data_IF_854817577587
#
_entry.id   IF_854817577587
#
_cell.length_a   1.000
_cell.length_b   1.000
_cell.length_c   1.000
_cell.angle_alpha   90.00
_cell.angle_beta   90.00
_cell.angle_gamma   90.00
#
_symmetry.space_group_name_H-M   'P 1'
#
loop_
_entity.id
_entity.type
_entity.pdbx_description
1 polymer ?
#
# COMPACT_ATOMS: atom_id res chain seq x y z
N UNK A 1 28.00 17.48 21.21
CA UNK A 1 26.66 17.66 20.67
C UNK A 1 26.80 18.74 19.88
N UNK A 2 27.75 19.50 19.23
CA UNK A 2 27.60 20.49 18.19
C UNK A 2 27.77 20.12 17.00
N UNK A 3 27.58 18.89 16.19
CA UNK A 3 27.75 18.37 15.10
C UNK A 3 26.29 17.86 15.01
N UNK A 4 25.87 17.34 15.34
CA UNK A 4 24.59 16.94 15.37
C UNK A 4 23.29 18.04 15.19
N UNK A 5 23.40 19.22 15.78
CA UNK A 5 22.61 20.55 15.76
C UNK A 5 23.12 21.17 14.59
N UNK A 6 24.22 20.83 13.76
CA UNK A 6 24.40 21.35 12.57
C UNK A 6 24.11 20.67 11.66
N UNK A 7 23.61 19.26 11.63
CA UNK A 7 23.03 18.34 10.36
C UNK A 7 21.06 18.30 10.51
N UNK A 8 20.92 18.83 11.84
CA UNK A 8 19.87 19.23 12.03
C UNK A 8 19.16 20.59 11.48
N UNK A 9 19.63 22.00 11.33
CA UNK A 9 19.80 22.86 10.97
C UNK A 9 19.59 22.97 9.57
N UNK A 10 20.43 22.21 9.04
CA UNK A 10 20.66 22.20 7.41
C UNK A 10 19.19 21.68 6.64
N UNK A 11 18.90 20.75 7.67
CA UNK A 11 17.74 20.21 7.01
C UNK A 11 16.50 20.54 7.34
N UNK A 12 16.44 20.76 8.95
CA UNK A 12 15.06 21.81 9.34
C UNK A 12 14.87 23.58 8.68
N UNK A 13 15.97 23.80 8.41
CA UNK A 13 15.89 25.38 7.90
C UNK A 13 15.51 25.21 6.21
N UNK A 14 16.02 24.71 5.13
CA UNK A 14 15.24 24.65 4.01
C UNK A 14 13.58 23.93 4.43
N UNK A 15 13.23 22.98 4.99
CA UNK A 15 12.22 22.09 5.22
C UNK A 15 11.09 23.68 5.89
N UNK A 16 11.56 24.49 6.71
CA UNK A 16 10.58 25.04 7.40
C UNK A 16 10.50 26.68 5.96
N UNK A 17 11.65 27.36 5.90
CA UNK A 17 11.46 27.77 4.63
C UNK A 17 10.37 27.48 3.56
N UNK A 18 10.61 25.86 3.03
CA UNK A 18 10.04 25.39 1.59
C UNK A 18 8.60 25.48 2.54
N UNK A 19 8.34 25.10 3.74
CA UNK A 19 6.68 25.00 4.25
C UNK A 19 6.01 26.31 4.25
N UNK A 20 6.43 27.60 4.85
CA UNK A 20 6.64 28.83 4.63
C UNK A 20 5.74 29.48 3.68
N UNK A 21 6.77 29.28 2.59
CA UNK A 21 6.71 30.17 1.11
C UNK A 21 5.23 29.91 0.68
N UNK A 22 5.18 27.73 0.73
CA UNK A 22 4.41 26.85 0.46
C UNK A 22 2.84 27.98 0.90
N UNK A 23 2.86 27.71 2.19
CA UNK A 23 1.74 28.30 3.21
C UNK A 23 1.26 29.51 2.43
N UNK A 24 2.47 30.74 2.33
CA UNK A 24 2.10 31.63 1.88
C UNK A 24 1.74 32.60 1.17
N UNK A 25 2.06 31.61 -0.24
CA UNK A 25 2.01 31.62 -1.43
C UNK A 25 0.33 31.26 -1.75
N UNK A 26 0.42 29.39 -1.20
CA UNK A 26 -0.96 28.62 -1.13
C UNK A 26 -2.45 29.34 -0.22
N UNK A 27 -2.26 30.00 0.73
CA UNK A 27 -2.92 30.82 1.35
C UNK A 27 -3.49 31.92 0.75
N UNK A 28 -3.08 32.70 -0.36
CA UNK A 28 -3.66 34.13 -0.81
C UNK A 28 -4.60 33.63 -1.28
N UNK A 29 -5.63 34.19 -1.26
CA UNK A 29 -7.06 34.29 -1.75
C UNK A 29 -7.12 34.24 -3.10
N UNK A 30 -6.22 34.39 -4.15
CA UNK A 30 -6.49 34.44 -5.54
C UNK A 30 -6.24 32.87 -6.15
N UNK A 31 -4.92 32.29 -5.30
CA UNK A 31 -4.67 30.94 -5.71
C UNK A 31 -5.70 29.92 -5.34
N UNK A 32 -6.21 30.41 -3.84
CA UNK A 32 -7.16 29.25 -3.96
C UNK A 32 -8.83 29.39 -4.33
N UNK A 33 -9.05 30.63 -5.36
CA UNK A 33 -10.21 30.62 -5.81
C UNK A 33 -9.77 29.62 -7.07
N UNK A 34 -8.47 30.38 -7.90
CA UNK A 34 -7.70 29.03 -8.61
C UNK A 34 -7.97 27.75 -8.63
N UNK A 35 -7.72 27.33 -7.49
CA UNK A 35 -7.63 25.72 -7.54
C UNK A 35 -8.98 25.24 -7.33
N UNK A 36 -9.62 26.53 -6.46
CA UNK A 36 -11.21 25.53 -6.21
C UNK A 36 -12.04 25.72 -7.73
N UNK A 37 -11.75 26.49 -8.79
CA UNK A 37 -12.36 26.89 -9.92
C UNK A 37 -11.61 25.74 -11.18
N UNK A 38 -10.35 24.95 -10.71
CA UNK A 38 -10.13 23.70 -11.64
C UNK A 38 -11.13 23.00 -11.92
N UNK A 39 -11.66 22.16 -13.03
CA UNK A 39 -12.95 21.06 -13.27
C UNK A 39 -11.75 20.02 -12.76
N UNK A 40 -12.26 18.93 -12.57
CA UNK A 40 -11.94 17.89 -12.03
C UNK A 40 -11.30 17.86 -10.50
N UNK A 41 -10.77 18.59 -9.82
CA UNK A 41 -10.29 18.71 -8.46
C UNK A 41 -10.47 17.60 -7.77
N UNK A 42 -12.11 18.17 -7.40
CA UNK A 42 -12.88 16.91 -6.61
C UNK A 42 -12.82 15.54 -6.90
N UNK A 43 -12.97 15.23 -8.07
CA UNK A 43 -13.15 14.26 -8.59
C UNK A 43 -11.67 13.43 -8.25
N UNK A 44 -10.45 14.00 -8.62
CA UNK A 44 -9.17 13.29 -8.19
C UNK A 44 -8.70 13.33 -7.07
N UNK A 45 -9.75 14.22 -6.63
CA UNK A 45 -9.27 14.37 -4.46
C UNK A 45 -9.87 13.01 -4.11
N UNK A 46 -11.35 12.34 -4.53
CA UNK A 46 -12.44 10.96 -4.07
C UNK A 46 -11.46 10.08 -5.20
N UNK A 47 -10.75 10.27 -6.00
CA UNK A 47 -10.04 8.79 -6.59
C UNK A 47 -9.14 8.69 -5.90
N UNK A 48 -8.35 9.37 -5.02
CA UNK A 48 -7.25 9.65 -3.99
C UNK A 48 -7.48 8.75 -3.03
N UNK A 49 -8.28 9.26 -2.30
CA UNK A 49 -9.16 9.20 -1.24
C UNK A 49 -9.29 7.30 -1.34
N UNK A 50 -10.58 7.23 -2.38
CA UNK A 50 -10.59 5.69 -2.80
C UNK A 50 -9.66 4.71 -2.78
N UNK A 51 -8.34 5.32 -3.73
CA UNK A 51 -7.50 4.42 -3.91
C UNK A 51 -6.56 4.03 -2.61
N UNK A 52 -6.74 5.48 -1.41
CA UNK A 52 -5.85 4.96 -0.93
C UNK A 52 -6.29 4.79 0.84
N UNK A 53 -7.92 4.31 0.64
CA UNK A 53 -8.53 3.62 1.58
C UNK A 53 -8.67 2.35 1.17
N UNK A 54 -8.83 1.96 0.27
CA UNK A 54 -9.23 -0.01 -0.25
C UNK A 54 -8.33 -0.41 -0.53
N UNK A 55 -6.46 0.34 -1.36
CA UNK A 55 -5.39 -0.37 -1.10
C UNK A 55 -4.87 -0.58 0.39
N UNK A 56 -5.05 0.48 1.70
CA UNK A 56 -5.25 0.07 2.83
C UNK A 56 -5.46 -1.18 3.54
N UNK A 57 -7.19 -0.80 3.37
CA UNK A 57 -8.26 -2.11 3.72
C UNK A 57 -7.63 -3.44 3.05
N UNK A 58 -7.21 -3.35 1.96
CA UNK A 58 -6.62 -4.78 1.14
C UNK A 58 -5.29 -5.15 1.58
N UNK A 59 -4.61 -4.17 1.92
CA UNK A 59 -3.22 -4.42 2.91
C UNK A 59 -3.48 -5.07 4.49
N UNK A 60 -4.39 -4.66 4.38
CA UNK A 60 -4.78 -4.88 6.00
C UNK A 60 -5.34 -6.44 5.93
N UNK A 61 -5.90 -6.87 5.36
CA UNK A 61 -7.73 -7.63 4.94
C UNK A 61 -6.04 -9.15 4.22
N UNK A 62 -5.31 -9.15 3.41
CA UNK A 62 -4.35 -9.56 2.98
C UNK A 62 -2.74 -10.16 4.33
N UNK A 63 -2.63 -9.34 4.78
CA UNK A 63 -2.05 -9.07 6.33
C UNK A 63 -2.76 -10.08 7.05
N UNK A 64 -3.94 -10.11 7.28
CA UNK A 64 -4.65 -10.71 8.51
C UNK A 64 -4.34 -12.03 7.58
N UNK A 65 -4.93 -11.86 6.66
CA UNK A 65 -5.02 -13.62 6.11
C UNK A 65 -3.94 -14.57 6.06
N UNK A 66 -2.61 -13.72 5.57
CA UNK A 66 -1.18 -14.38 5.67
C UNK A 66 -0.70 -14.79 6.88
N UNK A 67 -1.11 -13.76 7.97
CA UNK A 67 -1.00 -14.47 9.36
C UNK A 67 -1.79 -15.47 10.11
N UNK A 68 -3.05 -15.40 9.56
CA UNK A 68 -3.74 -16.97 10.12
C UNK A 68 -3.13 -18.17 9.13
N UNK A 69 -1.90 -17.73 8.71
CA UNK A 69 -1.70 -19.10 7.79
C UNK A 69 -0.30 -19.22 8.26
N UNK A 70 0.06 -18.52 9.21
CA UNK A 70 1.77 -18.28 9.83
C UNK A 70 2.51 -19.89 10.28
N UNK A 71 1.50 -20.76 10.36
CA UNK A 71 1.85 -22.37 10.70
C UNK A 71 2.64 -23.24 9.71
N UNK A 72 2.07 -22.57 8.05
CA UNK A 72 2.41 -23.03 7.35
C UNK A 72 3.98 -22.95 6.25
N UNK A 73 4.51 -23.83 5.79
CA UNK A 73 5.97 -23.61 5.09
C UNK A 73 6.24 -22.63 4.19
N UNK A 74 5.00 -22.59 3.71
CA UNK A 74 4.77 -21.15 2.60
C UNK A 74 5.26 -19.93 3.35
N UNK A 75 4.17 -19.54 4.45
CA UNK A 75 5.00 -18.82 5.19
C UNK A 75 6.05 -18.14 5.68
N UNK A 76 6.84 -19.43 6.54
CA UNK A 76 8.52 -19.55 6.14
C UNK A 76 9.23 -18.96 5.43
N UNK A 77 9.49 -19.42 3.94
CA UNK A 77 9.47 -18.99 2.63
C UNK A 77 9.05 -17.37 2.59
N UNK A 78 8.19 -17.01 2.92
CA UNK A 78 7.39 -15.51 2.79
C UNK A 78 7.77 -14.56 3.53
N UNK A 79 8.24 -15.37 5.19
CA UNK A 79 9.41 -14.06 5.69
C UNK A 79 10.57 -13.61 5.16
N UNK A 80 10.99 -15.00 4.50
CA UNK A 80 12.46 -14.92 3.94
C UNK A 80 12.19 -13.40 2.92
N UNK A 81 11.49 -13.57 2.01
CA UNK A 81 11.18 -12.83 0.79
C UNK A 81 10.95 -11.91 1.39
N UNK A 82 10.63 -11.41 2.45
CA UNK A 82 9.64 -9.77 2.76
C UNK A 82 10.91 -8.98 3.19
N UNK A 83 12.10 -9.30 3.57
CA UNK A 83 13.42 -8.38 3.74
C UNK A 83 13.90 -7.94 2.04
N UNK A 84 13.82 -8.67 1.38
CA UNK A 84 14.37 -8.38 0.05
C UNK A 84 13.38 -7.24 -0.91
N UNK A 85 11.80 -7.53 -0.52
CA UNK A 85 11.18 -6.88 -1.08
C UNK A 85 10.80 -5.58 -0.87
N UNK A 86 11.36 -5.69 0.92
CA UNK A 86 11.29 -3.75 1.40
C UNK A 86 12.53 -2.97 0.91
N UNK A 87 13.83 -3.94 0.24
CA UNK A 87 15.41 -3.28 -0.51
C UNK A 87 14.64 -3.48 -1.55
N UNK A 88 13.97 -3.62 -2.06
CA UNK A 88 13.36 -3.64 -3.55
C UNK A 88 12.98 -1.62 -3.59
N UNK A 89 13.81 -1.02 -4.65
CA UNK A 89 13.44 0.28 -5.31
C UNK A 89 11.93 0.30 -5.65
N UNK A 90 11.34 1.26 -5.03
CA UNK A 90 10.15 1.78 -5.21
C UNK A 90 9.45 1.84 -6.82
N UNK A 91 10.48 2.13 -7.44
CA UNK A 91 10.06 2.41 -9.16
C UNK A 91 10.11 1.42 -9.74
N UNK A 92 11.16 0.21 -9.44
CA UNK A 92 10.99 -0.67 -9.80
C UNK A 92 10.02 -2.13 -9.63
N UNK A 93 9.48 -1.91 -8.62
CA UNK A 93 8.16 -2.32 -8.27
C UNK A 93 7.10 -1.88 -8.91
N UNK A 94 6.63 -0.91 -8.88
CA UNK A 94 6.06 -0.23 -9.91
C UNK A 94 6.22 -0.72 -11.35
N UNK A 95 7.57 -0.31 -11.75
CA UNK A 95 7.58 -1.02 -13.37
C UNK A 95 7.26 -2.34 -13.57
N UNK A 96 7.51 -3.51 -12.75
CA UNK A 96 8.06 -4.50 -12.93
C UNK A 96 6.10 -5.09 -12.64
N UNK A 97 5.58 -4.68 -11.60
CA UNK A 97 3.74 -5.04 -11.72
C UNK A 97 3.36 -4.39 -12.61
N UNK A 98 3.64 -3.16 -13.07
CA UNK A 98 3.36 -2.20 -14.59
C UNK A 98 3.25 -3.97 -15.76
N UNK A 99 4.51 -4.00 -15.90
CA UNK A 99 4.39 -4.98 -16.77
C UNK A 99 3.64 -6.71 -16.67
N UNK A 100 3.71 -6.73 -15.67
CA UNK A 100 2.81 -8.58 -15.14
C UNK A 100 1.51 -7.36 -15.34
N UNK A 101 0.64 -6.76 -15.43
CA UNK A 101 -0.34 -6.43 -15.28
C UNK A 101 -0.80 -6.42 -16.88
N UNK A 102 0.06 -6.07 -17.76
CA UNK A 102 -0.18 -5.38 -19.16
C UNK A 102 -0.65 -6.31 -19.76
N UNK A 103 -1.29 -5.90 -20.69
CA UNK A 103 -1.99 -7.20 -21.92
C UNK A 103 -0.87 -7.96 -22.47
N UNK A 104 0.33 -7.29 -22.47
CA UNK A 104 1.30 -8.30 -23.35
C UNK A 104 2.13 -8.74 -22.20
N UNK A 105 2.13 -8.71 -21.19
CA UNK A 105 2.68 -9.11 -19.95
C UNK A 105 3.17 -10.61 -19.63
N UNK A 106 3.90 -10.94 -18.54
CA UNK A 106 4.45 -12.81 -18.39
C UNK A 106 2.91 -13.28 -18.03
N UNK A 107 2.02 -12.62 -17.29
CA UNK A 107 0.98 -13.57 -17.08
C UNK A 107 -0.07 -13.82 -17.91
N UNK A 108 -0.36 -13.38 -18.98
CA UNK A 108 -0.89 -13.36 -20.37
C UNK A 108 -0.29 -14.50 -21.20
N UNK A 109 1.13 -14.56 -21.25
CA UNK A 109 2.34 -14.89 -22.17
C UNK A 109 2.04 -16.78 -21.15
N UNK A 110 1.72 -16.91 -19.77
CA UNK A 110 1.45 -18.24 -19.29
C UNK A 110 0.32 -18.79 -19.66
N UNK A 111 -0.95 -18.14 -19.71
CA UNK A 111 -2.14 -18.33 -19.53
C UNK A 111 -2.80 -18.67 -21.61
N UNK A 112 -2.12 -17.82 -22.24
CA UNK A 112 -2.46 -18.02 -23.08
C UNK A 112 -1.68 -18.41 -24.10
N UNK A 113 -1.16 -19.26 -25.20
CA UNK A 113 -2.51 -20.06 -25.67
C UNK A 113 -3.05 -20.68 -25.31
N UNK A 114 -2.88 -22.04 -24.04
CA UNK A 114 -3.13 -23.23 -23.71
C UNK A 114 -4.43 -23.06 -23.24
N UNK A 115 -5.13 -21.72 -22.42
CA UNK A 115 -6.33 -21.85 -21.37
C UNK A 115 -7.44 -20.80 -22.22
N UNK A 116 -6.98 -19.68 -22.79
CA UNK A 116 -7.73 -18.54 -23.33
C UNK A 116 -8.08 -18.97 -24.74
N UNK A 117 -7.36 -18.97 -25.74
CA UNK A 117 -7.59 -19.01 -27.01
C UNK A 117 -7.48 -17.60 -28.11
N UNK A 118 -6.55 -16.63 -27.05
CA UNK A 118 -6.23 -15.03 -27.91
C UNK A 118 -5.41 -14.86 -28.43
N UNK A 119 -5.51 -14.73 -29.66
CA UNK A 119 -4.79 -14.31 -31.21
C UNK A 119 -4.22 -13.47 -30.68
N UNK A 120 -4.89 -12.38 -30.49
CA UNK A 120 -4.85 -10.97 -30.09
C UNK A 120 -4.36 -10.97 -28.31
N UNK A 121 -3.55 -10.14 -27.93
CA UNK A 121 -3.89 -9.31 -26.52
C UNK A 121 -4.85 -8.53 -26.53
N UNK A 122 -5.37 -9.18 -25.22
CA UNK A 122 -7.22 -8.44 -25.10
C UNK A 122 -6.43 -6.81 -24.40
N UNK A 123 -6.92 -5.82 -25.21
CA UNK A 123 -6.75 -4.62 -24.86
C UNK A 123 -6.87 -4.34 -23.23
N UNK A 124 -6.72 -5.01 -21.96
CA UNK A 124 -7.04 -4.62 -20.65
C UNK A 124 -6.60 -3.51 -20.05
N UNK A 125 -7.02 -2.39 -19.92
CA UNK A 125 -6.83 -0.88 -19.56
C UNK A 125 -6.03 -0.96 -17.78
N UNK A 126 -5.98 -2.26 -17.56
CA UNK A 126 -5.85 -2.21 -15.93
C UNK A 126 -4.90 -1.41 -15.14
N UNK A 127 -3.82 -1.02 -16.14
CA UNK A 127 -3.03 -0.08 -15.89
C UNK A 127 -3.42 1.14 -15.86
N UNK A 128 -4.39 1.51 -16.48
CA UNK A 128 -5.14 3.03 -16.92
C UNK A 128 -6.24 2.96 -16.97
N UNK A 129 -7.32 2.05 -15.52
CA UNK A 129 -8.38 2.14 -15.32
C UNK A 129 -8.81 3.26 -14.66
N UNK A 130 -9.87 3.68 -14.91
CA UNK A 130 -10.63 5.06 -14.73
C UNK A 130 -11.33 4.60 -13.38
N UNK A 131 -10.89 3.59 -12.62
CA UNK A 131 -11.19 3.17 -10.89
C UNK A 131 -10.09 2.63 -10.59
N UNK A 132 -8.69 3.14 -11.05
CA UNK A 132 -7.26 2.71 -10.23
C UNK A 132 -7.42 1.17 -10.04
N UNK A 133 -8.10 0.49 -10.43
CA UNK A 133 -8.37 -0.93 -10.15
C UNK A 133 -6.55 -1.62 -9.58
N UNK A 134 -5.73 -1.42 -10.78
CA UNK A 134 -4.35 -1.87 -11.11
C UNK A 134 -3.35 -1.32 -10.35
N UNK A 135 -3.76 0.32 -9.79
CA UNK A 135 -2.69 1.41 -8.56
C UNK A 135 -3.19 0.38 -7.41
N UNK A 136 -4.67 -0.05 -7.06
CA UNK A 136 -4.84 -0.48 -5.74
C UNK A 136 -4.26 -1.87 -5.27
N UNK A 137 -4.26 -2.39 -6.72
CA UNK A 137 -3.50 -3.70 -6.49
C UNK A 137 -1.87 -3.87 -6.37
N UNK A 138 -1.38 -2.74 -6.78
CA UNK A 138 0.05 -2.71 -6.83
C UNK A 138 0.25 -2.03 -5.49
N UNK A 139 -0.70 -1.14 -4.98
CA UNK A 139 -0.32 -0.49 -3.65
C UNK A 139 -0.65 -1.55 -2.34
N UNK A 140 -1.47 -2.49 -2.80
CA UNK A 140 -1.90 -4.04 -1.85
C UNK A 140 -0.86 -4.32 -1.40
N UNK A 141 -0.07 -5.37 -2.65
CA UNK A 141 0.95 -5.87 -2.73
C UNK A 141 2.65 -5.28 -2.16
N UNK A 142 2.38 -3.98 -2.59
CA UNK A 142 3.94 -3.75 -2.11
C UNK A 142 3.78 -3.10 -0.26
N UNK A 143 2.24 -2.74 0.23
CA UNK A 143 1.94 -2.17 1.62
C UNK A 143 1.79 -3.67 2.32
N UNK A 144 1.66 -4.36 1.75
CA UNK A 144 1.28 -5.98 2.74
C UNK A 144 2.70 -6.14 3.23
N UNK A 145 3.47 -6.53 2.48
CA UNK A 145 4.97 -6.75 3.15
C UNK A 145 5.42 -5.85 4.58
N UNK A 146 5.17 -4.46 4.56
CA UNK A 146 5.54 -3.95 5.41
C UNK A 146 4.74 -4.00 6.95
N UNK A 147 3.42 -4.03 6.53
CA UNK A 147 1.99 -4.44 7.51
C UNK A 147 2.47 -5.61 8.04
N UNK A 148 2.84 -6.78 7.44
CA UNK A 148 2.71 -8.21 7.67
C UNK A 148 4.35 -8.06 8.72
N UNK A 149 5.64 -7.11 8.00
CA UNK A 149 6.42 -7.31 9.47
C UNK A 149 6.34 -6.50 10.60
N UNK A 150 5.33 -5.52 10.32
CA UNK A 150 4.89 -4.53 11.86
C UNK A 150 4.38 -5.41 12.36
N UNK A 151 2.99 -6.22 12.06
CA UNK A 151 2.38 -7.26 12.60
C UNK A 151 3.21 -8.16 13.45
N UNK A 152 4.54 -8.76 12.99
CA UNK A 152 5.25 -9.86 13.20
C UNK A 152 5.86 -9.20 14.32
N UNK A 153 6.60 -8.38 14.54
CA UNK A 153 7.42 -7.39 15.17
C UNK A 153 6.35 -7.30 16.62
N UNK A 154 5.56 -6.57 16.39
CA UNK A 154 4.60 -6.99 17.50
C UNK A 154 3.83 -7.73 18.07
N UNK A 155 4.40 -9.33 17.77
CA UNK A 155 3.94 -10.59 18.18
C UNK A 155 4.84 -10.84 18.85
N UNK A 156 4.53 -11.91 20.08
CA UNK A 156 5.72 -12.36 21.12
C UNK A 156 4.86 -14.13 20.91
N UNK A 157 6.03 -15.01 20.36
CA UNK A 157 5.88 -15.96 19.66
C UNK A 157 5.23 -17.09 21.31
N UNK A 158 5.68 -16.90 22.52
CA UNK A 158 5.21 -17.17 23.42
C UNK A 158 3.64 -16.86 23.86
N UNK A 159 3.59 -15.80 23.86
CA UNK A 159 1.82 -15.04 24.12
C UNK A 159 0.89 -15.84 23.20
N UNK A 160 1.53 -15.64 21.55
CA UNK A 160 0.97 -16.06 20.77
C UNK A 160 0.30 -17.50 20.54
N UNK A 161 1.35 -18.37 20.96
CA UNK A 161 1.04 -19.70 21.34
C UNK A 161 0.12 -20.13 22.47
N UNK A 162 -0.08 -19.45 23.78
CA UNK A 162 -0.88 -19.50 25.06
C UNK A 162 -2.42 -18.73 24.40
N UNK A 163 -2.53 -18.09 23.39
CA UNK A 163 -3.67 -17.66 22.97
C UNK A 163 -4.38 -18.43 22.33
N UNK A 164 -4.00 -19.19 21.22
CA UNK A 164 -3.96 -20.46 20.57
C UNK A 164 -3.91 -21.42 20.89
N UNK A 165 -3.46 -21.77 21.84
CA UNK A 165 -4.20 -22.77 22.92
C UNK A 165 -5.07 -22.27 23.75
N UNK A 166 -5.65 -21.77 24.23
CA UNK A 166 -6.67 -21.40 25.22
C UNK A 166 -8.09 -20.83 24.07
N UNK A 167 -8.09 -20.40 23.05
CA UNK A 167 -8.71 -20.51 22.05
C UNK A 167 -9.47 -22.08 21.36
N UNK A 168 -8.24 -22.87 21.07
CA UNK A 168 -8.49 -24.02 21.02
C UNK A 168 -9.36 -24.88 22.15
N UNK A 169 -8.82 -24.39 23.48
CA UNK A 169 -9.70 -25.57 24.52
C UNK A 169 -10.89 -24.80 24.36
N UNK A 170 -11.60 -23.71 24.36
CA UNK A 170 -12.84 -23.18 24.28
C UNK A 170 -13.53 -23.74 23.31
N UNK A 171 -13.15 -24.12 22.08
CA UNK A 171 -13.81 -24.71 20.96
C UNK A 171 -13.53 -23.94 19.70
N UNK A 172 -13.01 -23.03 19.70
CA UNK A 172 -13.09 -21.99 18.73
C UNK A 172 -11.82 -22.95 17.80
N UNK A 173 -12.67 -22.74 16.50
CA UNK A 173 -12.00 -22.92 15.41
C UNK A 173 -10.63 -22.04 15.15
N UNK A 174 -9.44 -22.33 14.28
CA UNK A 174 -8.44 -21.71 14.05
C UNK A 174 -8.46 -20.50 13.65
N UNK A 175 -9.28 -20.22 12.83
CA UNK A 175 -9.79 -18.57 12.15
C UNK A 175 -10.45 -17.69 12.92
N UNK A 176 -11.50 -18.24 14.06
CA UNK A 176 -12.35 -17.54 14.85
C UNK A 176 -11.23 -17.13 15.73
N UNK A 177 -10.38 -17.94 16.23
CA UNK A 177 -8.86 -17.69 17.59
C UNK A 177 -8.40 -15.97 16.79
N UNK A 178 -8.26 -16.04 15.36
CA UNK A 178 -7.80 -15.49 14.64
C UNK A 178 -8.33 -13.29 14.58
N UNK A 179 -9.31 -14.25 14.38
CA UNK A 179 -10.59 -12.86 14.48
C UNK A 179 -10.63 -12.12 15.46
N UNK A 180 -10.52 -13.22 16.38
CA UNK A 180 -11.72 -12.86 17.99
C UNK A 180 -10.53 -12.13 19.05
N UNK A 181 -9.67 -13.04 19.05
CA UNK A 181 -8.48 -12.86 19.84
C UNK A 181 -7.02 -12.15 19.75
N UNK A 182 -6.44 -12.87 18.34
CA UNK A 182 -5.18 -12.56 17.80
C UNK A 182 -5.45 -10.99 17.08
N UNK A 183 -6.35 -10.59 16.25
CA UNK A 183 -6.29 -9.59 15.56
C UNK A 183 -7.00 -8.24 16.61
N UNK A 184 -7.48 -8.49 17.10
CA UNK A 184 -8.29 -6.96 18.23
C UNK A 184 -6.58 -7.15 19.57
N UNK A 185 -5.80 -8.69 19.96
CA UNK A 185 -4.10 -7.90 20.74
C UNK A 185 -3.34 -7.27 19.77
N UNK A 186 -3.35 -7.12 18.39
CA UNK A 186 -2.77 -6.66 17.28
C UNK A 186 -2.81 -5.29 16.82
N UNK A 187 -4.28 -4.84 17.17
CA UNK A 187 -4.76 -3.57 16.90
C UNK A 187 -3.82 -2.43 17.00
N UNK A 188 -4.11 -1.99 18.54
CA UNK A 188 -3.06 -1.15 19.13
C UNK A 188 -1.98 -0.91 18.68
N UNK A 189 -1.13 -2.08 18.30
CA UNK A 189 0.62 -1.86 17.39
C UNK A 189 0.55 -1.56 16.51
N UNK A 190 -0.95 -2.19 15.40
CA UNK A 190 -0.97 -1.97 13.79
C UNK A 190 -1.56 -0.36 13.68
N UNK A 191 -1.80 0.45 14.51
CA UNK A 191 -2.57 1.57 14.20
C UNK A 191 -2.00 2.56 13.74
N UNK A 192 -0.52 2.74 13.82
CA UNK A 192 0.65 3.36 13.60
C UNK A 192 0.84 3.07 12.15
N UNK A 193 1.33 2.02 11.97
CA UNK A 193 1.48 1.25 10.47
C UNK A 193 0.38 1.65 9.93
N UNK A 194 -0.54 1.42 9.71
CA UNK A 194 -2.00 1.63 8.92
C UNK A 194 -1.80 2.88 8.95
N UNK A 195 -1.73 4.09 9.98
CA UNK A 195 -1.85 5.63 9.22
C UNK A 195 -1.24 5.89 8.42
N UNK A 196 0.09 5.02 8.58
CA UNK A 196 1.33 5.69 7.76
C UNK A 196 1.24 5.13 6.53
N UNK A 197 0.49 3.77 5.93
CA UNK A 197 -0.61 3.22 5.08
C UNK A 197 -0.80 4.34 4.39
N UNK A 198 -2.09 4.39 5.01
CA UNK A 198 -2.94 5.12 5.00
C UNK A 198 -2.49 6.75 4.00
N UNK A 199 -2.26 7.06 4.76
CA UNK A 199 -1.61 8.92 4.72
C UNK A 199 -0.66 8.86 3.17
N UNK A 200 0.52 7.34 3.34
CA UNK A 200 1.14 6.89 2.13
C UNK A 200 0.42 6.83 0.63
N UNK A 201 -0.94 6.50 0.99
CA UNK A 201 -1.53 5.54 -0.16
C UNK A 201 -2.45 7.29 -0.40
N UNK A 202 -3.05 7.58 0.26
CA UNK A 202 -3.90 9.09 -0.24
C UNK A 202 -2.84 9.83 -0.98
N UNK A 203 -1.62 10.11 -0.83
CA UNK A 203 -0.59 11.10 -1.05
C UNK A 203 0.53 10.59 -2.68
N UNK A 204 -0.02 9.71 -2.81
CA UNK A 204 0.74 8.55 -3.79
C UNK A 204 0.85 9.35 -4.94
N UNK A 205 1.73 10.40 -5.44
CA UNK A 205 2.22 10.93 -7.08
C UNK A 205 3.23 10.06 -7.93
N UNK A 206 4.12 9.47 -7.13
CA UNK A 206 4.80 9.17 -7.78
C UNK A 206 4.76 8.04 -8.91
N UNK A 207 3.93 6.96 -8.42
CA UNK A 207 3.25 5.45 -8.76
C UNK A 207 2.24 5.67 -9.77
N UNK A 208 1.05 7.10 -9.69
CA UNK A 208 0.41 7.31 -11.15
C UNK A 208 1.32 7.86 -12.25
N UNK A 209 2.03 8.23 -11.72
CA UNK A 209 2.71 9.28 -12.89
C UNK A 209 2.80 8.43 -13.73
N UNK A 210 3.76 7.58 -14.33
CA UNK A 210 3.92 6.64 -15.26
C UNK A 210 2.66 6.07 -15.74
N UNK A 211 1.66 5.99 -15.03
CA UNK A 211 0.40 4.82 -15.05
C UNK A 211 -0.72 6.20 -15.75
N UNK A 212 -0.53 7.09 -15.39
CA UNK A 212 -1.71 8.11 -15.92
C UNK A 212 -2.01 8.31 -17.09
N UNK A 213 -3.35 8.17 -17.61
CA UNK A 213 -3.94 8.81 -19.00
C UNK A 213 -3.11 10.19 -19.29
N UNK A 214 -3.11 10.07 -20.57
CA UNK A 214 -2.47 11.47 -21.32
C UNK A 214 -2.52 12.82 -21.27
N UNK A 215 -3.83 12.63 -20.33
CA UNK A 215 -5.23 13.80 -21.06
C UNK A 215 -6.18 14.09 -19.63
N UNK A 216 -6.22 15.39 -19.09
CA UNK A 216 -7.18 16.03 -18.58
C UNK A 216 -7.92 16.02 -19.08
N UNK A 217 -9.62 15.27 -19.12
CA UNK A 217 -11.17 15.77 -19.85
C UNK A 217 -11.16 17.35 -19.50
N UNK A 218 -11.44 17.36 -20.90
CA UNK A 218 -11.77 19.23 -20.76
C UNK A 218 -13.38 19.53 -19.83
#
# INVERSE_FOLDING_TARGET
MGKAVNYLAIFVIPLLAGLWQLLAEGMATAHLALLLAQPGLWHSAALSLWIGAASTLGSLLMTALLLAHSNSRAFGLLRRLLSPMLAMPHVAFAIGFAFLLAPSGWLLRLVSPALTGFELPPDWQTIRDPWGLGLIALLVFKETPFLLLMAMAAQQPIQLARQQWLGASLGFSAPQIWWRLLLPALWPALRLPIYAVAAYGVAVVDLPQPLRPDTPPP
#
